data_IF_254299654764
#
_entry.id   IF_254299654764
#
_cell.length_a   1.000
_cell.length_b   1.000
_cell.length_c   1.000
_cell.angle_alpha   90.00
_cell.angle_beta   90.00
_cell.angle_gamma   90.00
#
_symmetry.space_group_name_H-M   'P 1'
#
loop_
_entity.id
_entity.type
_entity.pdbx_description
1 polymer ?
#
# COMPACT_ATOMS: atom_id res chain seq x y z
N UNK A 1 5.71 0.12 -3.07
CA UNK A 1 6.87 -1.24 -2.55
C UNK A 1 7.39 -0.36 -1.28
N UNK A 2 8.33 -1.18 -0.52
CA UNK A 2 9.44 -0.50 0.57
C UNK A 2 9.13 0.60 1.12
N UNK A 3 9.90 0.64 2.45
CA UNK A 3 10.17 1.91 3.39
C UNK A 3 8.08 1.70 4.23
N UNK A 4 8.35 2.74 5.36
CA UNK A 4 7.15 2.48 6.19
C UNK A 4 5.92 2.87 5.95
N UNK A 5 4.99 2.32 6.62
CA UNK A 5 3.72 3.04 6.62
C UNK A 5 3.00 3.67 6.18
N UNK A 6 3.57 4.98 6.71
CA UNK A 6 3.44 6.17 7.38
C UNK A 6 3.49 7.56 5.89
N UNK A 7 4.66 7.34 5.52
CA UNK A 7 5.30 8.07 4.37
C UNK A 7 4.68 7.74 2.92
N UNK A 8 4.88 6.06 2.86
CA UNK A 8 3.90 5.48 1.76
C UNK A 8 2.33 6.14 1.51
N UNK A 9 1.57 5.82 3.16
CA UNK A 9 0.11 6.11 2.76
C UNK A 9 0.23 8.08 2.83
N UNK A 10 0.54 8.54 3.34
CA UNK A 10 1.32 10.15 3.30
C UNK A 10 1.01 10.54 1.89
N UNK A 11 2.06 9.77 0.82
CA UNK A 11 2.46 10.19 -0.82
C UNK A 11 1.21 9.92 -1.13
N UNK A 12 0.84 8.52 -0.96
CA UNK A 12 -0.66 7.87 -1.61
C UNK A 12 -1.63 8.83 -1.76
N UNK A 13 -2.00 9.54 -0.68
CA UNK A 13 -3.21 10.36 -0.39
C UNK A 13 -2.79 11.87 -0.87
N UNK A 14 -1.71 12.27 -0.77
CA UNK A 14 -1.14 13.20 -1.59
C UNK A 14 -1.46 13.56 -2.76
N UNK A 15 -1.00 12.07 -3.74
CA UNK A 15 -1.29 11.80 -5.00
C UNK A 15 -2.49 11.51 -5.80
N UNK A 16 -3.60 10.81 -4.92
CA UNK A 16 -4.38 10.67 -5.03
C UNK A 16 -5.49 12.23 -5.09
N UNK A 17 -5.19 12.99 -4.24
CA UNK A 17 -5.96 14.45 -4.01
C UNK A 17 -5.46 15.20 -4.80
N UNK A 18 -3.87 15.28 -5.65
CA UNK A 18 -3.92 15.58 -6.91
C UNK A 18 -3.85 15.06 -8.23
N UNK A 19 -5.08 14.32 -8.16
CA UNK A 19 -5.85 13.62 -9.22
C UNK A 19 -4.95 12.69 -9.95
N UNK A 20 -3.64 12.13 -9.75
CA UNK A 20 -2.84 11.51 -10.28
C UNK A 20 -3.71 10.07 -10.26
N UNK A 21 -4.17 9.63 -9.69
CA UNK A 21 -5.07 8.16 -9.82
C UNK A 21 -6.25 8.12 -9.07
N UNK A 22 -7.24 7.36 -9.76
CA UNK A 22 -8.62 7.67 -9.04
C UNK A 22 -9.13 6.50 -8.14
N UNK A 23 -8.14 5.65 -8.03
CA UNK A 23 -7.49 5.09 -6.35
C UNK A 23 -6.24 4.34 -5.96
N UNK A 24 -6.32 3.71 -4.72
CA UNK A 24 -5.13 3.73 -4.08
C UNK A 24 -4.96 2.23 -3.67
N UNK A 25 -4.01 1.27 -3.87
CA UNK A 25 -4.20 0.27 -3.44
C UNK A 25 -2.74 0.24 -2.29
N UNK A 26 -3.26 -0.75 -0.99
CA UNK A 26 -2.33 -0.65 -0.35
C UNK A 26 -1.31 -2.12 0.20
N UNK A 27 -0.40 -1.81 0.19
CA UNK A 27 0.30 -3.41 -0.32
C UNK A 27 1.51 -3.46 0.98
N UNK A 28 1.56 -4.81 1.05
CA UNK A 28 2.27 -5.84 2.12
C UNK A 28 1.81 -6.10 2.77
N UNK A 29 1.91 -7.95 2.84
CA UNK A 29 1.14 -8.67 3.80
C UNK A 29 2.41 -9.20 4.92
N UNK A 30 2.93 -8.60 5.46
CA UNK A 30 4.18 -8.43 6.90
C UNK A 30 2.87 -8.38 7.59
N UNK A 31 3.42 -8.43 8.93
CA UNK A 31 2.32 -8.36 10.03
C UNK A 31 3.54 -7.90 11.50
N UNK A 32 3.58 -6.69 11.80
CA UNK A 32 4.02 -6.36 13.30
C UNK A 32 4.18 -7.09 14.09
N UNK A 33 5.38 -7.52 14.32
CA UNK A 33 5.70 -8.51 15.22
C UNK A 33 5.13 -7.83 16.88
N UNK A 34 5.54 -6.51 16.90
CA UNK A 34 5.18 -6.28 18.14
C UNK A 34 3.54 -5.73 18.58
N UNK A 35 2.93 -5.79 17.64
CA UNK A 35 1.33 -5.80 17.19
C UNK A 35 0.84 -7.39 17.66
N UNK A 36 1.37 -7.93 17.11
CA UNK A 36 0.74 -9.67 16.95
C UNK A 36 1.74 -10.24 18.92
N UNK A 37 2.51 -9.50 19.77
CA UNK A 37 2.55 -9.75 21.13
C UNK A 37 1.31 -9.62 21.63
N UNK A 38 -0.13 -8.58 21.52
CA UNK A 38 -1.13 -8.08 22.30
C UNK A 38 -2.30 -8.50 20.81
N UNK A 39 -2.05 -9.31 20.20
CA UNK A 39 -3.20 -10.28 19.21
C UNK A 39 -4.35 -9.26 18.52
N UNK A 40 -2.66 -8.24 17.95
CA UNK A 40 -3.35 -7.57 16.80
C UNK A 40 -2.42 -7.99 15.29
N UNK A 41 -3.54 -9.17 14.62
CA UNK A 41 -2.96 -8.72 13.45
C UNK A 41 -2.74 -8.34 12.58
N UNK A 42 -2.29 -7.45 12.60
CA UNK A 42 -2.35 -6.23 11.52
C UNK A 42 -1.58 -5.97 10.10
N UNK A 43 -1.86 -6.07 8.89
CA UNK A 43 -1.01 -6.10 7.84
C UNK A 43 -0.36 -4.63 7.74
N UNK A 44 1.02 -4.37 7.45
CA UNK A 44 1.82 -3.67 6.73
C UNK A 44 0.67 -2.36 5.78
N UNK A 45 -0.20 -3.44 4.61
CA UNK A 45 -1.10 -2.76 3.70
C UNK A 45 -2.45 -1.89 4.64
N UNK A 46 -2.82 -2.79 6.20
CA UNK A 46 -4.03 -2.48 6.78
C UNK A 46 -3.14 -0.51 7.32
N UNK A 47 -2.03 -1.28 8.44
CA UNK A 47 -1.41 0.44 8.76
C UNK A 47 -1.62 1.26 7.38
N UNK A 48 -0.74 0.96 6.24
CA UNK A 48 -0.94 2.08 5.11
C UNK A 48 -2.53 3.04 4.85
N UNK A 49 -3.35 1.81 4.79
CA UNK A 49 -4.86 2.43 4.56
C UNK A 49 -5.35 3.24 5.83
N UNK A 50 -4.69 3.31 7.15
CA UNK A 50 -5.16 3.74 7.84
C UNK A 50 -4.71 5.26 7.86
N UNK A 51 -3.43 5.23 7.45
CA UNK A 51 -2.75 6.58 7.11
C UNK A 51 -3.53 7.45 6.02
N UNK A 52 -3.67 6.52 5.15
CA UNK A 52 -4.78 6.94 3.88
C UNK A 52 -5.99 7.50 4.21
N UNK A 53 -6.64 6.93 5.56
CA UNK A 53 -8.14 7.52 5.53
C UNK A 53 -7.82 8.78 6.49
N UNK A 54 -6.89 8.68 7.60
CA UNK A 54 -6.53 9.87 8.50
C UNK A 54 -6.05 10.98 7.48
N UNK A 55 -6.25 10.86 6.22
CA UNK A 55 -6.03 12.14 5.27
C UNK A 55 -7.56 12.27 4.39
N UNK A 56 -8.47 11.70 4.71
CA UNK A 56 -9.76 12.54 4.34
C UNK A 56 -9.63 11.36 3.13
N UNK A 57 -9.40 10.83 2.82
CA UNK A 57 -9.66 9.68 1.35
C UNK A 57 -10.95 8.83 1.51
N UNK A 58 -11.53 9.00 0.45
CA UNK A 58 -12.66 8.24 0.61
C UNK A 58 -12.18 6.38 0.73
N UNK A 59 -12.84 5.68 1.74
CA UNK A 59 -12.82 4.72 1.89
C UNK A 59 -12.85 3.26 0.88
N UNK A 60 -13.61 3.88 -0.59
CA UNK A 60 -14.27 3.06 -1.38
C UNK A 60 -13.20 2.93 -2.36
N UNK A 61 -12.48 4.37 -2.49
CA UNK A 61 -11.08 4.80 -3.95
C UNK A 61 -9.98 3.76 -3.02
N UNK A 62 -9.94 3.32 -1.70
CA UNK A 62 -8.37 1.87 -1.13
C UNK A 62 -8.94 1.24 -1.18
N UNK A 63 -8.36 0.50 -1.78
CA UNK A 63 -7.98 -1.47 -2.02
C UNK A 63 -6.72 -2.00 -0.97
N UNK A 64 -7.04 -2.86 -0.51
CA UNK A 64 -6.19 -3.89 0.30
C UNK A 64 -5.53 -4.76 -0.57
N UNK A 65 -4.00 -4.93 -0.74
CA UNK A 65 -3.60 -6.07 -1.01
C UNK A 65 -2.62 -6.65 -0.18
N UNK A 66 -3.14 -7.69 0.63
CA UNK A 66 -2.11 -8.15 1.91
C UNK A 66 -1.50 -9.37 1.46
N UNK A 67 -0.63 -8.73 0.42
CA UNK A 67 0.40 -10.13 -0.34
C UNK A 67 1.56 -9.37 -0.08
N UNK A 68 2.73 -10.55 -0.06
CA UNK A 68 4.29 -10.15 0.13
C UNK A 68 4.46 -9.88 1.12
N UNK A 69 5.85 -10.59 1.34
CA UNK A 69 6.69 -10.17 2.72
C UNK A 69 7.63 -9.26 2.24
N UNK A 70 8.19 -9.74 1.26
CA UNK A 70 9.29 -8.90 0.49
C UNK A 70 9.06 -8.42 -1.24
N UNK A 71 9.89 -7.02 -1.11
CA UNK A 71 9.63 -6.16 -2.62
C UNK A 71 9.39 -6.96 -3.68
N UNK A 72 10.15 -8.33 -3.84
CA UNK A 72 9.98 -9.04 -4.78
C UNK A 72 8.54 -9.73 -5.15
N UNK A 73 7.63 -10.62 -3.76
CA UNK A 73 6.62 -10.76 -3.74
C UNK A 73 5.66 -9.81 -4.05
N UNK A 74 6.01 -8.30 -3.44
CA UNK A 74 4.81 -7.55 -3.74
C UNK A 74 4.57 -7.07 -5.08
N UNK A 75 5.59 -7.39 -6.01
CA UNK A 75 5.81 -6.65 -7.14
C UNK A 75 5.17 -7.81 -8.44
N UNK A 76 5.03 -9.23 -7.59
CA UNK A 76 4.25 -10.42 -8.66
C UNK A 76 2.98 -10.12 -7.89
N UNK A 77 2.85 -9.85 -6.77
CA UNK A 77 1.21 -9.63 -6.76
C UNK A 77 0.35 -8.29 -7.51
N UNK A 78 1.27 -7.23 -7.72
CA UNK A 78 0.86 -5.93 -8.10
C UNK A 78 0.67 -6.74 -9.40
N UNK A 79 1.85 -7.12 -10.27
CA UNK A 79 1.68 -7.49 -11.44
C UNK A 79 0.53 -8.83 -12.04
N UNK A 80 0.31 -9.80 -11.16
CA UNK A 80 -1.13 -10.57 -11.31
C UNK A 80 -2.50 -9.92 -10.88
N UNK A 81 -2.34 -8.77 -10.10
CA UNK A 81 -3.58 -7.84 -10.01
C UNK A 81 -3.43 -7.55 -11.22
N UNK A 82 -2.71 -6.26 -11.91
CA UNK A 82 -2.77 -5.62 -12.84
C UNK A 82 -3.57 -6.38 -14.53
N UNK A 83 -2.46 -7.47 -14.67
CA UNK A 83 -3.21 -8.50 -15.65
C UNK A 83 -4.40 -8.98 -15.60
N UNK A 84 -4.79 -9.39 -13.99
CA UNK A 84 -6.55 -9.74 -13.71
C UNK A 84 -7.54 -9.26 -14.14
N UNK A 85 -6.53 -7.93 -13.83
CA UNK A 85 -7.84 -6.66 -13.52
C UNK A 85 -7.63 -5.65 -15.10
N UNK A 86 -7.12 -6.23 -16.36
CA UNK A 86 -6.17 -5.67 -17.47
C UNK A 86 -5.69 -4.19 -17.22
N UNK A 87 -5.45 -3.95 -15.89
CA UNK A 87 -4.98 -2.59 -16.04
C UNK A 87 -3.78 -2.47 -16.39
N UNK A 88 -3.32 -1.30 -17.44
CA UNK A 88 -2.35 -0.86 -18.64
C UNK A 88 -1.20 0.03 -17.86
N UNK A 89 -1.78 0.80 -16.59
CA UNK A 89 -0.62 1.88 -15.60
C UNK A 89 -1.17 1.73 -14.44
N UNK A 90 0.10 2.03 -13.65
CA UNK A 90 -0.11 1.97 -12.43
C UNK A 90 1.14 2.80 -11.75
N UNK A 91 0.93 3.69 -10.65
CA UNK A 91 2.08 4.72 -9.91
C UNK A 91 2.74 3.55 -8.96
N UNK A 92 3.72 3.20 -8.65
CA UNK A 92 4.45 2.93 -7.60
C UNK A 92 5.25 3.83 -6.81
N UNK A 93 4.24 3.75 -5.75
CA UNK A 93 4.61 4.73 -4.26
C UNK A 93 5.88 4.19 -3.37
N UNK A 94 7.20 4.43 -3.35
CA UNK A 94 8.48 3.78 -2.50
C UNK A 94 9.08 4.79 -1.90
N UNK A 95 9.47 4.41 -0.80
CA UNK A 95 10.39 5.89 0.06
C UNK A 95 11.55 5.75 -0.99
N UNK A 96 11.54 7.17 -0.58
CA UNK A 96 13.22 7.98 -0.94
C UNK A 96 14.60 6.85 -0.65
N UNK A 97 14.34 6.16 0.65
CA UNK A 97 15.91 5.35 1.23
C UNK A 97 15.87 4.43 -0.10
N UNK A 98 15.01 3.47 -0.99
CA UNK A 98 14.94 2.21 -1.24
C UNK A 98 15.05 2.08 -3.05
N UNK A 99 15.37 3.76 -3.91
CA UNK A 99 15.49 3.82 -5.07
C UNK A 99 16.90 3.62 -5.46
N UNK A 100 17.63 2.67 -5.24
CA UNK A 100 18.91 2.93 -5.66
C UNK A 100 18.77 1.18 -6.18
#
# INVERSE_FOLDING_TARGET
LSGNARDRGTEAARLFQAGYAPRIVCLGGERNYFLELFDMLISTAELTKRVVLEQLIPAQSIELLEKGTSTFEEFEAITAMCTARGWKKIMVVSSRFHSR
#
